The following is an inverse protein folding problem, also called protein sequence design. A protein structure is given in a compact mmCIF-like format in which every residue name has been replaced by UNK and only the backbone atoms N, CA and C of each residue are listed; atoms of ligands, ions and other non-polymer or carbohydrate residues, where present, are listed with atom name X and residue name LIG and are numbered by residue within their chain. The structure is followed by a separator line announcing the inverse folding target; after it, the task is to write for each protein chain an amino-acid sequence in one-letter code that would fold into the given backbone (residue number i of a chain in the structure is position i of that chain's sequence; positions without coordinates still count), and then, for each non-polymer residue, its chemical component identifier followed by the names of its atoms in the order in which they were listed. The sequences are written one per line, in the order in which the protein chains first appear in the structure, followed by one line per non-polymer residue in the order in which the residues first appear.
data_IF_493423534607
#
_entry.id   IF_493423534607
#
_cell.length_a   1.000
_cell.length_b   1.000
_cell.length_c   1.000
_cell.angle_alpha   90.00
_cell.angle_beta   90.00
_cell.angle_gamma   90.00
#
_symmetry.space_group_name_H-M   'P 1'
#
loop_
_entity.id
_entity.type
_entity.pdbx_description
1 polymer ?
2 non-polymer ?
3 water ?
#
# COMPACT_ATOMS: atom_id res chain seq x y z
N UNK A 3 -15.01 -11.18 -24.63
CA UNK A 3 -15.34 -9.78 -24.34
C UNK A 3 -15.43 -9.55 -22.83
N UNK A 4 -14.93 -8.39 -22.38
CA UNK A 4 -14.91 -8.03 -20.96
C UNK A 4 -16.17 -7.25 -20.56
N UNK A 5 -17.31 -7.85 -20.84
CA UNK A 5 -18.59 -7.29 -20.47
C UNK A 5 -19.26 -8.05 -19.33
N UNK A 6 -18.65 -9.10 -18.80
CA UNK A 6 -19.27 -9.96 -17.80
C UNK A 6 -18.81 -9.52 -16.40
N UNK A 7 -19.75 -9.36 -15.48
CA UNK A 7 -19.46 -8.91 -14.13
C UNK A 7 -19.76 -9.98 -13.10
N UNK A 8 -18.94 -9.98 -12.06
CA UNK A 8 -19.16 -10.72 -10.82
C UNK A 8 -19.51 -9.70 -9.75
N UNK A 9 -20.57 -9.98 -8.99
CA UNK A 9 -21.00 -9.09 -7.92
C UNK A 9 -20.86 -9.89 -6.62
N UNK A 10 -20.06 -9.39 -5.68
CA UNK A 10 -19.76 -10.12 -4.47
C UNK A 10 -20.22 -9.41 -3.21
N UNK A 11 -20.05 -10.12 -2.09
CA UNK A 11 -20.38 -9.60 -0.78
C UNK A 11 -21.87 -9.30 -0.64
N UNK A 12 -22.70 -10.13 -1.27
CA UNK A 12 -24.14 -9.97 -1.17
C UNK A 12 -24.71 -10.67 0.05
N UNK A 13 -25.78 -10.11 0.60
CA UNK A 13 -26.47 -10.75 1.70
C UNK A 13 -27.18 -12.00 1.19
N UNK A 14 -27.52 -12.88 2.14
CA UNK A 14 -28.21 -14.13 1.80
C UNK A 14 -29.58 -13.88 1.19
N UNK A 15 -30.17 -12.70 1.44
CA UNK A 15 -31.51 -12.37 0.98
C UNK A 15 -31.53 -11.61 -0.34
N UNK A 16 -30.37 -11.20 -0.86
CA UNK A 16 -30.32 -10.37 -2.05
C UNK A 16 -31.12 -11.01 -3.18
N UNK A 17 -31.86 -10.19 -3.90
CA UNK A 17 -32.70 -10.64 -5.00
C UNK A 17 -32.35 -9.85 -6.24
N UNK A 18 -32.67 -10.37 -7.43
CA UNK A 18 -32.43 -9.59 -8.65
C UNK A 18 -33.00 -8.19 -8.61
N UNK A 19 -34.22 -8.00 -8.08
CA UNK A 19 -34.81 -6.66 -8.05
C UNK A 19 -33.93 -5.68 -7.27
N UNK A 20 -33.19 -6.16 -6.25
CA UNK A 20 -32.30 -5.27 -5.53
C UNK A 20 -31.17 -4.80 -6.43
N UNK A 21 -30.61 -5.70 -7.22
CA UNK A 21 -29.50 -5.33 -8.08
C UNK A 21 -29.99 -4.51 -9.28
N UNK A 22 -31.17 -4.85 -9.81
CA UNK A 22 -31.76 -4.07 -10.89
C UNK A 22 -31.83 -2.60 -10.51
N UNK A 23 -32.29 -2.31 -9.28
CA UNK A 23 -32.49 -0.92 -8.89
C UNK A 23 -31.16 -0.21 -8.64
N UNK A 24 -30.15 -0.94 -8.15
CA UNK A 24 -28.82 -0.36 -8.01
C UNK A 24 -28.27 0.05 -9.37
N UNK A 25 -28.36 -0.86 -10.37
CA UNK A 25 -27.83 -0.52 -11.69
C UNK A 25 -28.63 0.60 -12.34
N UNK A 26 -29.94 0.62 -12.14
CA UNK A 26 -30.76 1.67 -12.72
C UNK A 26 -30.39 3.01 -12.11
N UNK A 27 -30.24 3.06 -10.79
CA UNK A 27 -29.87 4.32 -10.15
C UNK A 27 -28.51 4.82 -10.62
N UNK A 28 -27.60 3.91 -10.92
CA UNK A 28 -26.28 4.25 -11.44
C UNK A 28 -26.28 4.55 -12.94
N UNK A 29 -27.42 4.41 -13.61
CA UNK A 29 -27.54 4.67 -15.05
C UNK A 29 -26.66 3.72 -15.86
N UNK A 30 -26.62 2.46 -15.47
CA UNK A 30 -25.84 1.46 -16.17
C UNK A 30 -26.78 0.39 -16.73
N UNK A 31 -26.86 0.25 -18.05
CA UNK A 31 -27.66 -0.83 -18.63
C UNK A 31 -27.00 -2.19 -18.42
N UNK A 32 -27.84 -3.22 -18.38
CA UNK A 32 -27.36 -4.59 -18.45
C UNK A 32 -27.96 -5.23 -19.70
N UNK A 33 -27.29 -6.26 -20.21
CA UNK A 33 -27.73 -6.92 -21.42
C UNK A 33 -28.39 -8.27 -21.18
N UNK A 34 -28.49 -8.70 -19.93
CA UNK A 34 -29.18 -9.92 -19.59
C UNK A 34 -29.60 -9.87 -18.13
N UNK A 35 -30.16 -10.96 -17.62
CA UNK A 35 -30.66 -10.98 -16.25
C UNK A 35 -29.54 -11.14 -15.23
N UNK A 36 -29.86 -10.74 -14.01
CA UNK A 36 -29.00 -11.01 -12.86
C UNK A 36 -29.20 -12.46 -12.44
N UNK A 37 -28.09 -13.20 -12.30
CA UNK A 37 -28.11 -14.59 -11.81
C UNK A 37 -27.56 -14.55 -10.38
N UNK A 38 -28.45 -14.69 -9.41
CA UNK A 38 -28.09 -14.53 -8.01
C UNK A 38 -27.86 -15.90 -7.40
N UNK A 39 -26.65 -16.15 -6.90
CA UNK A 39 -26.33 -17.41 -6.25
C UNK A 39 -26.29 -17.18 -4.74
N UNK A 40 -25.32 -17.72 -4.01
CA UNK A 40 -25.30 -17.64 -2.55
C UNK A 40 -24.21 -16.67 -2.12
N UNK A 41 -24.59 -15.41 -1.98
CA UNK A 41 -23.65 -14.39 -1.56
C UNK A 41 -22.97 -13.68 -2.70
N UNK A 42 -23.32 -14.00 -3.93
CA UNK A 42 -22.71 -13.38 -5.08
C UNK A 42 -23.66 -13.54 -6.26
N UNK A 43 -23.36 -12.84 -7.35
CA UNK A 43 -24.22 -12.86 -8.52
C UNK A 43 -23.39 -12.57 -9.76
N UNK A 44 -23.99 -12.84 -10.92
CA UNK A 44 -23.40 -12.49 -12.21
C UNK A 44 -24.39 -11.69 -13.03
N UNK A 45 -23.86 -10.75 -13.82
CA UNK A 45 -24.67 -10.06 -14.83
C UNK A 45 -23.75 -9.62 -15.95
N UNK A 46 -24.32 -9.48 -17.16
CA UNK A 46 -23.61 -8.97 -18.32
C UNK A 46 -24.00 -7.53 -18.61
N UNK A 47 -23.03 -6.74 -19.04
CA UNK A 47 -23.31 -5.42 -19.58
C UNK A 47 -23.21 -5.43 -21.09
N UNK A 48 -23.75 -4.41 -21.77
CA UNK A 48 -23.80 -4.46 -23.26
C UNK A 48 -22.43 -4.40 -23.92
N UNK A 49 -21.43 -3.85 -23.26
CA UNK A 49 -20.08 -3.78 -23.83
C UNK A 49 -19.09 -3.58 -22.70
N UNK A 50 -17.81 -3.54 -23.06
CA UNK A 50 -16.76 -3.43 -22.05
C UNK A 50 -16.79 -2.07 -21.35
N UNK A 51 -17.14 -1.01 -22.06
CA UNK A 51 -17.18 0.31 -21.43
C UNK A 51 -18.19 0.35 -20.31
N UNK A 52 -19.37 -0.24 -20.53
CA UNK A 52 -20.37 -0.25 -19.47
C UNK A 52 -19.92 -1.11 -18.29
N UNK A 53 -19.27 -2.24 -18.55
CA UNK A 53 -18.79 -3.08 -17.45
C UNK A 53 -17.78 -2.33 -16.59
N UNK A 54 -16.86 -1.58 -17.22
CA UNK A 54 -15.89 -0.80 -16.45
C UNK A 54 -16.59 0.31 -15.66
N UNK A 55 -17.55 1.00 -16.28
CA UNK A 55 -18.32 2.00 -15.56
C UNK A 55 -19.02 1.43 -14.32
N UNK A 56 -19.55 0.20 -14.42
CA UNK A 56 -20.20 -0.44 -13.27
C UNK A 56 -19.20 -0.69 -12.15
N UNK A 57 -18.01 -1.20 -12.49
CA UNK A 57 -16.98 -1.41 -11.48
C UNK A 57 -16.62 -0.11 -10.80
N UNK A 58 -16.32 0.92 -11.60
CA UNK A 58 -15.84 2.19 -11.06
C UNK A 58 -16.90 2.87 -10.22
N UNK A 59 -18.17 2.79 -10.62
CA UNK A 59 -19.24 3.49 -9.89
C UNK A 59 -19.79 2.71 -8.70
N UNK A 60 -19.74 1.38 -8.73
CA UNK A 60 -20.46 0.61 -7.73
C UNK A 60 -19.58 -0.07 -6.70
N UNK A 61 -18.40 -0.57 -7.10
CA UNK A 61 -17.68 -1.49 -6.23
C UNK A 61 -17.21 -0.77 -4.96
N UNK A 62 -17.60 -1.31 -3.81
CA UNK A 62 -17.26 -0.71 -2.53
C UNK A 62 -17.96 0.60 -2.23
N UNK A 63 -18.86 1.05 -3.11
CA UNK A 63 -19.47 2.36 -3.01
C UNK A 63 -20.96 2.32 -2.72
N UNK A 64 -21.60 1.18 -2.90
CA UNK A 64 -23.03 1.02 -2.72
C UNK A 64 -23.22 -0.13 -1.73
N UNK A 65 -24.14 0.04 -0.78
CA UNK A 65 -24.48 -0.99 0.18
C UNK A 65 -25.84 -1.57 -0.16
N UNK A 66 -25.98 -2.86 0.13
CA UNK A 66 -27.28 -3.53 0.04
C UNK A 66 -27.42 -4.35 1.31
N UNK A 67 -28.51 -4.15 2.04
CA UNK A 67 -28.73 -4.88 3.29
C UNK A 67 -27.55 -4.70 4.26
N UNK A 68 -26.97 -3.51 4.25
CA UNK A 68 -25.90 -3.23 5.19
C UNK A 68 -24.52 -3.73 4.81
N UNK A 69 -24.36 -4.29 3.62
CA UNK A 69 -23.06 -4.79 3.19
C UNK A 69 -22.65 -4.05 1.92
N UNK A 70 -21.42 -3.53 1.84
CA UNK A 70 -20.99 -2.90 0.57
C UNK A 70 -20.77 -3.95 -0.51
N UNK A 71 -21.36 -3.74 -1.67
CA UNK A 71 -21.20 -4.71 -2.73
C UNK A 71 -19.83 -4.57 -3.38
N UNK A 72 -19.34 -5.69 -3.92
CA UNK A 72 -18.14 -5.70 -4.73
C UNK A 72 -18.56 -5.97 -6.17
N UNK A 73 -17.95 -5.27 -7.13
CA UNK A 73 -18.26 -5.48 -8.54
C UNK A 73 -16.93 -5.56 -9.28
N UNK A 74 -16.73 -6.66 -10.02
CA UNK A 74 -15.46 -6.96 -10.66
C UNK A 74 -15.71 -7.62 -12.00
N UNK A 75 -14.70 -7.62 -12.87
CA UNK A 75 -14.77 -8.45 -14.06
C UNK A 75 -14.87 -9.89 -13.63
N UNK A 76 -15.78 -10.64 -14.26
CA UNK A 76 -15.90 -12.07 -14.00
C UNK A 76 -14.81 -12.79 -14.79
N UNK A 77 -13.91 -13.47 -14.10
CA UNK A 77 -12.80 -14.16 -14.76
C UNK A 77 -12.68 -15.55 -14.15
N UNK A 78 -12.93 -16.61 -14.91
CA UNK A 78 -12.68 -17.97 -14.41
C UNK A 78 -11.23 -18.13 -13.97
N UNK A 79 -11.01 -18.96 -12.93
CA UNK A 79 -9.67 -19.10 -12.38
C UNK A 79 -8.67 -19.53 -13.44
N UNK A 80 -9.08 -20.41 -14.35
CA UNK A 80 -8.18 -20.89 -15.40
C UNK A 80 -7.89 -19.84 -16.46
N UNK A 81 -8.57 -18.70 -16.43
CA UNK A 81 -8.25 -17.59 -17.31
C UNK A 81 -7.52 -16.46 -16.62
N UNK A 82 -7.14 -16.66 -15.35
CA UNK A 82 -6.30 -15.70 -14.60
C UNK A 82 -4.87 -16.12 -14.85
N UNK A 83 -4.25 -15.49 -15.85
CA UNK A 83 -2.93 -15.91 -16.29
C UNK A 83 -2.00 -14.71 -16.36
N UNK A 84 -1.83 -14.10 -17.54
CA UNK A 84 -0.83 -13.03 -17.69
C UNK A 84 -1.40 -11.62 -17.55
N UNK A 85 -2.71 -11.45 -17.64
CA UNK A 85 -3.29 -10.14 -17.90
C UNK A 85 -3.98 -9.56 -16.67
N UNK A 86 -3.71 -8.29 -16.43
CA UNK A 86 -4.26 -7.54 -15.29
C UNK A 86 -4.83 -6.23 -15.79
N UNK A 87 -5.77 -5.67 -15.05
CA UNK A 87 -6.21 -4.31 -15.25
C UNK A 87 -5.86 -3.51 -14.00
N UNK A 88 -5.30 -2.31 -14.20
CA UNK A 88 -4.94 -1.40 -13.11
C UNK A 88 -5.82 -0.18 -13.22
N UNK A 89 -6.50 0.15 -12.14
CA UNK A 89 -7.41 1.30 -12.10
C UNK A 89 -6.96 2.27 -11.03
N UNK A 90 -7.58 3.44 -11.03
CA UNK A 90 -7.33 4.49 -10.03
C UNK A 90 -5.89 5.01 -10.10
N UNK A 91 -5.30 5.03 -11.30
CA UNK A 91 -3.96 5.59 -11.51
C UNK A 91 -4.05 7.12 -11.49
N UNK A 92 -3.14 7.81 -10.80
CA UNK A 92 -3.17 9.28 -10.83
C UNK A 92 -3.20 9.81 -12.25
N UNK A 93 -4.02 10.82 -12.53
CA UNK A 93 -4.21 11.28 -13.92
C UNK A 93 -2.95 11.75 -14.61
N UNK A 94 -2.05 12.39 -13.87
CA UNK A 94 -0.88 13.02 -14.49
C UNK A 94 0.35 12.15 -14.37
N UNK A 95 0.20 10.93 -13.88
CA UNK A 95 1.35 10.07 -13.61
C UNK A 95 2.12 9.83 -14.90
N UNK A 96 3.43 10.09 -14.86
CA UNK A 96 4.27 9.77 -15.99
C UNK A 96 4.32 8.26 -16.20
N UNK A 97 4.27 7.85 -17.46
CA UNK A 97 4.27 6.42 -17.76
C UNK A 97 5.58 5.74 -17.37
N UNK A 98 6.68 6.50 -17.24
CA UNK A 98 7.93 5.93 -16.73
C UNK A 98 7.81 5.56 -15.26
N UNK A 99 7.07 6.35 -14.48
CA UNK A 99 6.87 6.01 -13.07
C UNK A 99 6.08 4.71 -12.96
N UNK A 100 4.99 4.60 -13.70
CA UNK A 100 4.23 3.34 -13.69
C UNK A 100 5.10 2.17 -14.14
N UNK A 101 5.86 2.34 -15.24
CA UNK A 101 6.70 1.27 -15.74
C UNK A 101 7.70 0.81 -14.70
N UNK A 102 8.28 1.77 -13.96
CA UNK A 102 9.26 1.44 -12.95
C UNK A 102 8.68 0.54 -11.86
N UNK A 103 7.37 0.65 -11.62
CA UNK A 103 6.70 -0.27 -10.70
C UNK A 103 6.47 -1.63 -11.36
N UNK A 104 5.94 -1.63 -12.59
CA UNK A 104 5.52 -2.88 -13.22
C UNK A 104 6.71 -3.82 -13.42
N UNK A 105 7.86 -3.28 -13.82
CA UNK A 105 8.99 -4.16 -14.16
C UNK A 105 9.62 -4.79 -12.94
N UNK A 106 9.24 -4.35 -11.73
CA UNK A 106 9.75 -5.03 -10.54
C UNK A 106 9.22 -6.45 -10.44
N UNK A 107 8.16 -6.79 -11.21
CA UNK A 107 7.52 -8.09 -11.09
C UNK A 107 7.63 -8.95 -12.33
N UNK A 108 8.18 -8.44 -13.42
CA UNK A 108 8.29 -9.26 -14.60
C UNK A 108 8.49 -8.43 -15.84
N UNK A 109 8.32 -9.09 -16.97
CA UNK A 109 8.52 -8.46 -18.27
C UNK A 109 7.13 -8.07 -18.78
N UNK A 110 6.97 -6.80 -19.11
CA UNK A 110 5.70 -6.27 -19.57
C UNK A 110 5.66 -6.45 -21.08
N UNK A 111 4.85 -7.43 -21.53
CA UNK A 111 4.63 -7.63 -22.96
C UNK A 111 3.84 -6.48 -23.58
N UNK A 112 2.88 -5.91 -22.85
CA UNK A 112 2.13 -4.75 -23.34
C UNK A 112 1.45 -4.04 -22.17
N UNK A 113 1.20 -2.73 -22.34
CA UNK A 113 0.48 -1.90 -21.36
C UNK A 113 -0.37 -0.92 -22.17
N UNK A 114 -1.69 -1.18 -22.24
CA UNK A 114 -2.60 -0.44 -23.10
C UNK A 114 -3.50 0.46 -22.26
N UNK A 115 -3.57 1.73 -22.64
CA UNK A 115 -4.49 2.64 -21.97
C UNK A 115 -5.94 2.32 -22.37
N UNK A 116 -6.84 2.46 -21.41
CA UNK A 116 -8.25 2.19 -21.60
C UNK A 116 -9.05 3.49 -21.45
N UNK A 117 -10.03 3.69 -22.32
CA UNK A 117 -10.90 4.85 -22.19
C UNK A 117 -11.75 4.74 -20.94
N UNK A 118 -11.92 5.85 -20.25
CA UNK A 118 -12.77 5.94 -19.06
C UNK A 118 -13.18 7.39 -18.90
N UNK A 119 -14.38 7.60 -18.36
CA UNK A 119 -14.78 8.97 -18.03
C UNK A 119 -14.26 9.45 -16.68
N UNK A 120 -13.63 8.58 -15.89
CA UNK A 120 -13.07 9.09 -14.65
C UNK A 120 -11.80 9.89 -14.93
N UNK A 121 -11.44 10.74 -13.98
CA UNK A 121 -10.19 11.50 -14.12
C UNK A 121 -8.97 10.60 -14.00
N UNK A 122 -9.10 9.47 -13.30
CA UNK A 122 -7.98 8.57 -13.13
C UNK A 122 -7.83 7.69 -14.36
N UNK A 123 -6.61 7.19 -14.56
CA UNK A 123 -6.32 6.34 -15.70
C UNK A 123 -6.57 4.86 -15.39
N UNK A 124 -6.75 4.09 -16.46
CA UNK A 124 -6.91 2.64 -16.41
C UNK A 124 -6.01 2.06 -17.49
N UNK A 125 -5.24 1.03 -17.15
CA UNK A 125 -4.42 0.33 -18.14
C UNK A 125 -4.65 -1.17 -18.04
N UNK A 126 -4.52 -1.86 -19.17
CA UNK A 126 -4.47 -3.31 -19.21
C UNK A 126 -3.03 -3.72 -19.47
N UNK A 127 -2.48 -4.55 -18.60
CA UNK A 127 -1.09 -4.98 -18.62
C UNK A 127 -1.03 -6.47 -18.90
N UNK A 128 -0.19 -6.87 -19.84
CA UNK A 128 0.11 -8.28 -20.07
C UNK A 128 1.56 -8.54 -19.67
N UNK A 129 1.75 -9.42 -18.67
CA UNK A 129 3.08 -9.90 -18.30
C UNK A 129 3.46 -11.12 -19.14
N UNK A 130 4.74 -11.50 -19.09
CA UNK A 130 5.17 -12.65 -19.87
C UNK A 130 4.67 -13.96 -19.32
N UNK A 131 4.46 -14.05 -18.01
CA UNK A 131 4.11 -15.33 -17.39
C UNK A 131 3.08 -15.14 -16.28
N UNK A 132 2.43 -16.26 -15.94
CA UNK A 132 1.44 -16.30 -14.88
C UNK A 132 2.03 -15.92 -13.52
N UNK A 133 3.25 -16.39 -13.22
CA UNK A 133 3.82 -16.08 -11.91
C UNK A 133 4.10 -14.58 -11.79
N UNK A 134 4.51 -13.94 -12.88
CA UNK A 134 4.79 -12.51 -12.84
C UNK A 134 3.52 -11.71 -12.57
N UNK A 135 2.43 -12.02 -13.29
CA UNK A 135 1.19 -11.31 -13.07
C UNK A 135 0.66 -11.56 -11.67
N UNK A 136 0.80 -12.79 -11.16
CA UNK A 136 0.28 -13.08 -9.83
C UNK A 136 1.03 -12.27 -8.77
N UNK A 137 2.36 -12.14 -8.90
CA UNK A 137 3.12 -11.32 -7.96
C UNK A 137 2.76 -9.84 -8.09
N UNK A 138 2.60 -9.36 -9.32
CA UNK A 138 2.28 -7.96 -9.53
C UNK A 138 0.93 -7.63 -8.92
N UNK A 139 -0.04 -8.52 -9.10
CA UNK A 139 -1.35 -8.33 -8.49
C UNK A 139 -1.24 -8.22 -6.98
N UNK A 140 -0.51 -9.14 -6.36
CA UNK A 140 -0.40 -9.16 -4.91
C UNK A 140 0.29 -7.91 -4.38
N UNK A 141 1.30 -7.41 -5.10
CA UNK A 141 2.11 -6.29 -4.65
C UNK A 141 1.52 -4.93 -5.01
N UNK A 142 0.83 -4.82 -6.14
CA UNK A 142 0.31 -3.55 -6.61
C UNK A 142 -1.11 -3.26 -6.17
N UNK A 143 -1.96 -4.27 -5.96
CA UNK A 143 -3.32 -3.97 -5.51
C UNK A 143 -3.26 -3.36 -4.12
N UNK A 144 -3.80 -2.16 -3.97
CA UNK A 144 -3.74 -1.45 -2.71
C UNK A 144 -2.54 -0.54 -2.55
N UNK A 145 -1.63 -0.51 -3.52
CA UNK A 145 -0.46 0.34 -3.38
C UNK A 145 -0.82 1.81 -3.50
N UNK A 146 -0.30 2.64 -2.60
CA UNK A 146 -0.64 4.06 -2.55
C UNK A 146 0.43 4.89 -3.24
N UNK A 147 -0.02 5.71 -4.18
CA UNK A 147 0.82 6.47 -5.09
C UNK A 147 0.15 7.83 -5.22
N UNK A 148 0.81 8.90 -4.79
CA UNK A 148 0.33 10.27 -5.04
C UNK A 148 -1.10 10.50 -4.57
N UNK A 149 -1.43 9.95 -3.40
CA UNK A 149 -2.73 10.05 -2.74
C UNK A 149 -3.82 9.21 -3.41
N UNK A 150 -3.46 8.29 -4.29
CA UNK A 150 -4.40 7.38 -4.92
C UNK A 150 -4.01 5.96 -4.58
N UNK A 151 -5.01 5.12 -4.32
CA UNK A 151 -4.78 3.70 -4.06
C UNK A 151 -5.03 2.93 -5.35
N UNK A 152 -4.00 2.29 -5.87
CA UNK A 152 -4.16 1.49 -7.09
C UNK A 152 -5.07 0.30 -6.82
N UNK A 153 -5.90 -0.03 -7.81
CA UNK A 153 -6.73 -1.23 -7.76
C UNK A 153 -6.31 -2.12 -8.90
N UNK A 154 -5.92 -3.35 -8.59
CA UNK A 154 -5.42 -4.25 -9.61
C UNK A 154 -6.22 -5.54 -9.55
N UNK A 155 -6.64 -6.04 -10.70
CA UNK A 155 -7.46 -7.24 -10.77
C UNK A 155 -7.15 -7.99 -12.05
N UNK A 156 -7.46 -9.28 -12.05
CA UNK A 156 -7.32 -10.04 -13.29
C UNK A 156 -8.35 -9.62 -14.33
N UNK A 157 -7.96 -9.77 -15.59
CA UNK A 157 -8.88 -9.80 -16.72
C UNK A 157 -8.62 -11.09 -17.49
N UNK A 158 -9.55 -11.55 -18.33
CA UNK A 158 -9.37 -12.88 -18.92
C UNK A 158 -8.18 -12.93 -19.86
N UNK A 159 -7.43 -14.03 -19.76
CA UNK A 159 -6.34 -14.33 -20.68
C UNK A 159 -6.71 -15.65 -21.34
N UNK A 160 -7.61 -15.57 -22.30
CA UNK A 160 -8.19 -16.78 -22.88
C UNK A 160 -7.19 -17.51 -23.77
N UNK A 161 -6.26 -16.79 -24.38
CA UNK A 161 -5.38 -17.44 -25.33
C UNK A 161 -4.22 -18.17 -24.67
N UNK A 162 -3.96 -17.93 -23.39
CA UNK A 162 -2.85 -18.58 -22.71
C UNK A 162 -3.28 -19.74 -21.84
N UNK A 163 -4.55 -20.16 -21.93
CA UNK A 163 -5.10 -21.15 -21.00
C UNK A 163 -4.27 -22.43 -20.96
N UNK A 164 -3.63 -22.79 -22.08
CA UNK A 164 -2.80 -23.98 -22.16
C UNK A 164 -1.31 -23.69 -22.29
N UNK A 165 -0.88 -22.44 -22.18
CA UNK A 165 0.54 -22.14 -22.28
C UNK A 165 1.31 -22.73 -21.10
N UNK A 166 2.53 -23.20 -21.37
CA UNK A 166 3.41 -23.75 -20.35
C UNK A 166 4.40 -22.70 -19.86
N UNK B 3 -1.24 2.17 10.08
CA UNK B 3 -0.27 1.21 10.61
C UNK B 3 1.14 1.69 10.26
N UNK B 4 2.09 1.45 11.15
CA UNK B 4 3.48 1.87 10.90
C UNK B 4 4.27 0.81 10.14
N UNK B 5 3.81 0.50 8.93
CA UNK B 5 4.49 -0.44 8.05
C UNK B 5 5.09 0.25 6.84
N UNK B 6 5.06 1.57 6.79
CA UNK B 6 5.46 2.35 5.62
C UNK B 6 6.83 2.98 5.87
N UNK B 7 7.77 2.73 4.95
CA UNK B 7 9.13 3.20 5.11
C UNK B 7 9.45 4.32 4.13
N UNK B 8 10.29 5.24 4.61
CA UNK B 8 10.98 6.24 3.81
C UNK B 8 12.44 5.83 3.76
N UNK B 9 13.03 5.86 2.57
CA UNK B 9 14.44 5.54 2.37
C UNK B 9 15.10 6.81 1.86
N UNK B 10 16.10 7.32 2.57
CA UNK B 10 16.70 8.59 2.25
C UNK B 10 18.20 8.51 2.03
N UNK B 11 18.76 9.65 1.67
CA UNK B 11 20.19 9.80 1.40
C UNK B 11 20.62 8.96 0.21
N UNK B 12 19.78 8.88 -0.81
CA UNK B 12 20.12 8.13 -2.02
C UNK B 12 20.77 9.01 -3.07
N UNK B 13 21.68 8.41 -3.83
CA UNK B 13 22.21 9.07 -5.01
C UNK B 13 21.14 9.13 -6.09
N UNK B 14 21.32 10.05 -7.02
CA UNK B 14 20.41 10.09 -8.15
C UNK B 14 20.47 8.81 -8.98
N UNK B 15 21.55 8.02 -8.83
CA UNK B 15 21.75 6.73 -9.50
C UNK B 15 20.93 5.59 -8.91
N UNK B 16 20.36 5.74 -7.72
CA UNK B 16 19.67 4.62 -7.09
C UNK B 16 18.48 4.16 -7.92
N UNK B 17 18.32 2.86 -8.01
CA UNK B 17 17.26 2.22 -8.79
C UNK B 17 16.50 1.28 -7.87
N UNK B 18 15.25 0.94 -8.20
CA UNK B 18 14.54 -0.08 -7.42
C UNK B 18 15.35 -1.34 -7.21
N UNK B 19 16.10 -1.81 -8.21
CA UNK B 19 16.84 -3.05 -8.06
C UNK B 19 17.89 -2.94 -6.95
N UNK B 20 18.51 -1.76 -6.76
CA UNK B 20 19.47 -1.59 -5.68
C UNK B 20 18.81 -1.77 -4.33
N UNK B 21 17.60 -1.21 -4.18
CA UNK B 21 16.93 -1.28 -2.89
C UNK B 21 16.36 -2.68 -2.65
N UNK B 22 15.86 -3.32 -3.72
CA UNK B 22 15.39 -4.68 -3.61
C UNK B 22 16.51 -5.60 -3.11
N UNK B 23 17.73 -5.42 -3.64
CA UNK B 23 18.85 -6.25 -3.22
C UNK B 23 19.23 -5.99 -1.76
N UNK B 24 19.19 -4.74 -1.33
CA UNK B 24 19.48 -4.42 0.08
C UNK B 24 18.47 -5.10 1.01
N UNK B 25 17.18 -5.04 0.66
CA UNK B 25 16.19 -5.67 1.53
C UNK B 25 16.32 -7.19 1.49
N UNK B 26 16.65 -7.76 0.32
CA UNK B 26 16.87 -9.21 0.26
C UNK B 26 18.08 -9.60 1.09
N UNK B 27 19.17 -8.84 1.02
CA UNK B 27 20.35 -9.17 1.80
C UNK B 27 20.03 -9.21 3.28
N UNK B 28 19.17 -8.30 3.74
CA UNK B 28 18.78 -8.20 5.13
C UNK B 28 17.61 -9.13 5.50
N UNK B 29 17.08 -9.88 4.53
CA UNK B 29 15.96 -10.80 4.76
C UNK B 29 14.71 -10.08 5.28
N UNK B 30 14.44 -8.91 4.72
CA UNK B 30 13.27 -8.10 5.09
C UNK B 30 12.28 -8.19 3.93
N UNK B 31 11.12 -8.80 4.10
CA UNK B 31 10.13 -8.83 3.01
C UNK B 31 9.51 -7.45 2.84
N UNK B 32 9.08 -7.17 1.62
CA UNK B 32 8.30 -5.97 1.34
C UNK B 32 6.95 -6.41 0.77
N UNK B 33 5.94 -5.55 0.95
CA UNK B 33 4.59 -5.87 0.51
C UNK B 33 4.14 -5.04 -0.68
N UNK B 34 5.01 -4.21 -1.22
CA UNK B 34 4.70 -3.45 -2.41
C UNK B 34 5.99 -3.08 -3.10
N UNK B 35 5.89 -2.35 -4.21
CA UNK B 35 7.07 -1.96 -4.97
C UNK B 35 7.84 -0.83 -4.31
N UNK B 36 9.11 -0.70 -4.67
CA UNK B 36 9.91 0.47 -4.30
C UNK B 36 9.56 1.62 -5.23
N UNK B 37 9.14 2.74 -4.66
CA UNK B 37 8.83 3.96 -5.43
C UNK B 37 10.00 4.91 -5.24
N UNK B 38 10.85 5.03 -6.26
CA UNK B 38 12.08 5.78 -6.15
C UNK B 38 11.86 7.16 -6.75
N UNK B 39 12.13 8.19 -5.95
CA UNK B 39 12.04 9.57 -6.41
C UNK B 39 13.46 10.07 -6.68
N UNK B 40 13.81 11.27 -6.27
CA UNK B 40 15.17 11.76 -6.53
C UNK B 40 15.82 12.04 -5.18
N UNK B 41 16.67 11.11 -4.74
CA UNK B 41 17.32 11.20 -3.45
C UNK B 41 16.64 10.43 -2.35
N UNK B 42 15.46 9.88 -2.61
CA UNK B 42 14.69 9.19 -1.59
C UNK B 42 13.72 8.24 -2.28
N UNK B 43 13.15 7.33 -1.48
CA UNK B 43 12.23 6.32 -1.99
C UNK B 43 11.25 5.94 -0.90
N UNK B 44 10.20 5.23 -1.29
CA UNK B 44 9.24 4.67 -0.36
C UNK B 44 9.06 3.19 -0.63
N UNK B 45 8.82 2.42 0.44
CA UNK B 45 8.39 1.03 0.30
C UNK B 45 7.59 0.68 1.54
N UNK B 46 6.70 -0.30 1.40
CA UNK B 46 5.88 -0.84 2.48
C UNK B 46 6.37 -2.23 2.87
N UNK B 47 6.30 -2.53 4.16
CA UNK B 47 6.53 -3.86 4.68
C UNK B 47 5.21 -4.50 5.10
N UNK B 48 5.19 -5.84 5.25
CA UNK B 48 3.90 -6.51 5.51
C UNK B 48 3.29 -6.15 6.85
N UNK B 49 4.08 -5.76 7.85
CA UNK B 49 3.53 -5.38 9.14
C UNK B 49 4.53 -4.46 9.84
N UNK B 50 4.15 -4.00 11.05
CA UNK B 50 4.97 -3.05 11.79
C UNK B 50 6.26 -3.67 12.29
N UNK B 51 6.23 -4.96 12.59
CA UNK B 51 7.42 -5.65 13.08
C UNK B 51 8.52 -5.68 12.02
N UNK B 52 8.15 -6.02 10.77
CA UNK B 52 9.12 -6.02 9.69
C UNK B 52 9.64 -4.62 9.40
N UNK B 53 8.78 -3.61 9.46
CA UNK B 53 9.24 -2.25 9.20
C UNK B 53 10.26 -1.81 10.22
N UNK B 54 10.02 -2.13 11.50
CA UNK B 54 10.98 -1.78 12.54
C UNK B 54 12.28 -2.57 12.37
N UNK B 55 12.18 -3.85 12.02
CA UNK B 55 13.39 -4.63 11.76
C UNK B 55 14.23 -3.99 10.65
N UNK B 56 13.57 -3.49 9.60
CA UNK B 56 14.28 -2.86 8.50
C UNK B 56 14.98 -1.59 8.96
N UNK B 57 14.30 -0.76 9.75
CA UNK B 57 14.92 0.46 10.26
C UNK B 57 16.16 0.12 11.08
N UNK B 58 16.03 -0.86 11.97
CA UNK B 58 17.14 -1.17 12.87
C UNK B 58 18.28 -1.88 12.15
N UNK B 59 18.00 -2.69 11.12
CA UNK B 59 19.07 -3.36 10.40
C UNK B 59 19.74 -2.45 9.37
N UNK B 60 19.01 -1.49 8.81
CA UNK B 60 19.52 -0.80 7.62
C UNK B 60 19.92 0.63 7.88
N UNK B 61 19.17 1.36 8.71
CA UNK B 61 19.33 2.81 8.73
C UNK B 61 20.70 3.20 9.25
N UNK B 62 21.45 3.95 8.44
CA UNK B 62 22.78 4.39 8.81
C UNK B 62 23.83 3.29 8.73
N UNK B 63 23.46 2.09 8.33
CA UNK B 63 24.34 0.95 8.38
C UNK B 63 24.72 0.39 7.03
N UNK B 64 23.87 0.46 6.05
CA UNK B 64 24.12 -0.06 4.71
C UNK B 64 24.50 1.12 3.84
N UNK B 65 25.53 0.95 3.02
CA UNK B 65 25.95 1.99 2.09
C UNK B 65 25.55 1.62 0.66
N UNK B 66 25.17 2.63 -0.10
CA UNK B 66 24.85 2.47 -1.51
C UNK B 66 25.46 3.68 -2.21
N UNK B 67 26.28 3.42 -3.23
CA UNK B 67 26.93 4.52 -3.97
C UNK B 67 27.75 5.41 -3.05
N UNK B 68 28.32 4.83 -2.01
CA UNK B 68 29.22 5.56 -1.14
C UNK B 68 28.56 6.31 -0.01
N UNK B 69 27.24 6.17 0.16
CA UNK B 69 26.43 6.99 1.07
C UNK B 69 25.71 6.01 2.00
N UNK B 70 25.70 6.23 3.32
CA UNK B 70 24.84 5.40 4.19
C UNK B 70 23.36 5.75 4.00
N UNK B 71 22.56 4.73 3.74
CA UNK B 71 21.14 4.98 3.50
C UNK B 71 20.45 5.31 4.80
N UNK B 72 19.37 6.07 4.71
CA UNK B 72 18.46 6.28 5.83
C UNK B 72 17.24 5.41 5.59
N UNK B 73 16.76 4.72 6.63
CA UNK B 73 15.51 3.98 6.57
C UNK B 73 14.72 4.34 7.81
N UNK B 74 13.55 4.96 7.62
CA UNK B 74 12.78 5.51 8.73
C UNK B 74 11.30 5.31 8.48
N UNK B 75 10.49 5.45 9.52
CA UNK B 75 9.05 5.50 9.31
C UNK B 75 8.68 6.67 8.39
N UNK B 76 7.87 6.39 7.36
CA UNK B 76 7.37 7.47 6.52
C UNK B 76 6.27 8.22 7.25
N UNK B 77 6.45 9.52 7.45
CA UNK B 77 5.45 10.31 8.18
C UNK B 77 5.20 11.58 7.38
N UNK B 78 4.02 11.76 6.79
CA UNK B 78 3.69 13.03 6.15
C UNK B 78 3.87 14.18 7.12
N UNK B 79 4.25 15.34 6.57
CA UNK B 79 4.54 16.50 7.39
C UNK B 79 3.41 16.83 8.34
N UNK B 80 2.17 16.75 7.86
CA UNK B 80 1.02 17.11 8.68
C UNK B 80 0.79 16.14 9.84
N UNK B 81 1.44 14.99 9.85
CA UNK B 81 1.33 14.02 10.93
C UNK B 81 2.54 14.01 11.86
N UNK B 82 3.45 14.96 11.70
CA UNK B 82 4.60 15.10 12.60
C UNK B 82 4.17 16.09 13.67
N UNK B 83 3.64 15.57 14.78
CA UNK B 83 3.02 16.41 15.78
C UNK B 83 3.56 16.03 17.16
N UNK B 84 2.83 15.19 17.92
CA UNK B 84 3.22 14.91 19.30
C UNK B 84 4.01 13.61 19.48
N UNK B 85 4.05 12.74 18.49
CA UNK B 85 4.48 11.37 18.68
C UNK B 85 5.86 11.11 18.09
N UNK B 86 6.68 10.40 18.88
CA UNK B 86 8.05 10.06 18.54
C UNK B 86 8.28 8.60 18.83
N UNK B 87 9.29 8.04 18.14
CA UNK B 87 9.83 6.74 18.49
C UNK B 87 11.30 6.89 18.86
N UNK B 88 11.70 6.24 19.95
CA UNK B 88 13.07 6.24 20.43
C UNK B 88 13.63 4.85 20.29
N UNK B 89 14.79 4.72 19.63
CA UNK B 89 15.46 3.45 19.38
C UNK B 89 16.85 3.47 19.97
N UNK B 90 17.48 2.29 19.99
CA UNK B 90 18.84 2.10 20.49
C UNK B 90 18.96 2.42 21.98
N UNK B 91 17.89 2.19 22.73
CA UNK B 91 17.89 2.34 24.19
C UNK B 91 18.68 1.19 24.81
N UNK B 92 19.59 1.45 25.74
CA UNK B 92 20.32 0.35 26.41
C UNK B 92 19.35 -0.70 26.97
N UNK B 93 19.63 -1.99 26.77
CA UNK B 93 18.61 -3.06 27.02
C UNK B 93 18.07 -3.20 28.45
N UNK B 94 18.88 -2.89 29.43
CA UNK B 94 18.48 -2.95 30.85
C UNK B 94 18.34 -1.57 31.45
N UNK B 95 18.18 -0.54 30.62
CA UNK B 95 18.03 0.82 31.15
C UNK B 95 16.88 0.88 32.14
N UNK B 96 17.13 1.47 33.30
CA UNK B 96 16.07 1.67 34.27
C UNK B 96 15.03 2.63 33.71
N UNK B 97 13.75 2.29 33.84
CA UNK B 97 12.73 3.20 33.31
C UNK B 97 12.75 4.55 34.03
N UNK B 98 13.19 4.58 35.29
CA UNK B 98 13.38 5.86 35.99
C UNK B 98 14.34 6.77 35.24
N UNK B 99 15.39 6.19 34.65
CA UNK B 99 16.34 7.02 33.90
C UNK B 99 15.69 7.57 32.64
N UNK B 100 15.03 6.71 31.85
CA UNK B 100 14.39 7.20 30.64
C UNK B 100 13.35 8.26 30.97
N UNK B 101 12.56 8.04 32.02
CA UNK B 101 11.56 9.05 32.38
C UNK B 101 12.21 10.37 32.73
N UNK B 102 13.34 10.34 33.45
CA UNK B 102 14.00 11.57 33.84
C UNK B 102 14.49 12.37 32.65
N UNK B 103 14.81 11.69 31.54
CA UNK B 103 15.20 12.38 30.31
C UNK B 103 13.95 12.94 29.63
N UNK B 104 12.90 12.12 29.49
CA UNK B 104 11.72 12.54 28.72
C UNK B 104 11.06 13.76 29.33
N UNK B 105 10.91 13.79 30.65
CA UNK B 105 10.13 14.86 31.25
C UNK B 105 10.84 16.20 31.21
N UNK B 106 12.14 16.22 30.83
CA UNK B 106 12.80 17.51 30.66
C UNK B 106 12.20 18.32 29.51
N UNK B 107 11.41 17.70 28.64
CA UNK B 107 10.87 18.37 27.47
C UNK B 107 9.35 18.54 27.49
N UNK B 108 8.67 18.01 28.49
CA UNK B 108 7.24 18.19 28.55
C UNK B 108 6.60 17.11 29.39
N UNK B 109 5.30 17.01 29.27
CA UNK B 109 4.52 16.02 29.97
C UNK B 109 4.29 14.87 29.01
N UNK B 110 4.62 13.67 29.45
CA UNK B 110 4.47 12.48 28.63
C UNK B 110 3.01 12.04 28.72
N UNK B 111 2.31 12.15 27.59
CA UNK B 111 0.91 11.73 27.50
C UNK B 111 0.81 10.21 27.41
N UNK B 112 1.75 9.57 26.74
CA UNK B 112 1.74 8.12 26.57
C UNK B 112 3.17 7.68 26.35
N UNK B 113 3.51 6.48 26.83
CA UNK B 113 4.76 5.89 26.42
C UNK B 113 4.63 4.38 26.56
N UNK B 114 5.05 3.68 25.52
CA UNK B 114 4.85 2.24 25.40
C UNK B 114 6.11 1.61 24.83
N UNK B 115 6.56 0.51 25.44
CA UNK B 115 7.64 -0.25 24.88
C UNK B 115 7.14 -1.06 23.71
N UNK B 116 7.95 -1.10 22.66
CA UNK B 116 7.68 -1.87 21.46
C UNK B 116 8.59 -3.08 21.52
N UNK B 117 8.02 -4.27 21.43
CA UNK B 117 8.84 -5.48 21.49
C UNK B 117 9.54 -5.68 20.15
N UNK B 118 10.85 -5.88 20.19
CA UNK B 118 11.67 -6.11 19.00
C UNK B 118 12.71 -7.20 19.30
N UNK B 119 13.30 -7.73 18.23
CA UNK B 119 14.32 -8.77 18.37
C UNK B 119 15.70 -8.21 18.64
N UNK B 120 15.90 -6.91 18.55
CA UNK B 120 17.22 -6.34 18.74
C UNK B 120 17.61 -6.40 20.22
N UNK B 121 18.91 -6.27 20.46
CA UNK B 121 19.41 -6.20 21.83
C UNK B 121 18.98 -4.93 22.55
N UNK B 122 18.63 -3.88 21.82
CA UNK B 122 18.26 -2.61 22.42
C UNK B 122 16.75 -2.45 22.41
N UNK B 123 16.25 -1.55 23.27
CA UNK B 123 14.82 -1.33 23.41
C UNK B 123 14.33 -0.21 22.49
N UNK B 124 13.02 -0.18 22.29
CA UNK B 124 12.32 0.81 21.46
C UNK B 124 11.07 1.22 22.21
N UNK B 125 10.83 2.52 22.31
CA UNK B 125 9.62 3.04 22.92
C UNK B 125 8.97 4.05 22.00
N UNK B 126 7.64 4.08 22.04
CA UNK B 126 6.87 5.14 21.39
C UNK B 126 6.39 6.09 22.47
N UNK B 127 6.54 7.41 22.23
CA UNK B 127 6.22 8.44 23.21
C UNK B 127 5.29 9.45 22.56
N UNK B 128 4.22 9.80 23.26
CA UNK B 128 3.38 10.94 22.89
C UNK B 128 3.60 12.03 23.92
N UNK B 129 4.08 13.18 23.48
CA UNK B 129 4.15 14.34 24.35
C UNK B 129 2.79 15.06 24.35
N UNK B 130 2.62 15.98 25.27
CA UNK B 130 1.34 16.64 25.40
C UNK B 130 1.10 17.67 24.31
N UNK B 131 2.16 18.21 23.71
CA UNK B 131 2.02 19.23 22.66
C UNK B 131 3.05 18.99 21.56
N UNK B 132 2.76 19.56 20.40
CA UNK B 132 3.67 19.56 19.26
C UNK B 132 5.01 20.18 19.63
N UNK B 133 4.99 21.28 20.39
CA UNK B 133 6.23 21.99 20.70
C UNK B 133 7.11 21.15 21.62
N UNK B 134 6.50 20.42 22.55
CA UNK B 134 7.26 19.53 23.43
C UNK B 134 7.96 18.45 22.64
N UNK B 135 7.22 17.80 21.72
CA UNK B 135 7.81 16.72 20.94
C UNK B 135 8.95 17.24 20.08
N UNK B 136 8.78 18.44 19.52
CA UNK B 136 9.84 18.99 18.68
C UNK B 136 11.10 19.22 19.49
N UNK B 137 10.98 19.77 20.70
CA UNK B 137 12.18 19.98 21.50
C UNK B 137 12.78 18.66 21.94
N UNK B 138 11.95 17.68 22.29
CA UNK B 138 12.49 16.39 22.69
C UNK B 138 13.26 15.75 21.54
N UNK B 139 12.72 15.81 20.32
CA UNK B 139 13.41 15.27 19.16
C UNK B 139 14.76 15.95 18.97
N UNK B 140 14.80 17.29 19.05
CA UNK B 140 16.03 18.03 18.85
C UNK B 140 17.07 17.72 19.91
N UNK B 141 16.66 17.46 21.13
CA UNK B 141 17.60 17.26 22.22
C UNK B 141 17.96 15.79 22.44
N UNK B 142 17.06 14.86 22.10
CA UNK B 142 17.33 13.46 22.39
C UNK B 142 17.89 12.69 21.20
N UNK B 143 17.60 13.11 19.97
CA UNK B 143 18.18 12.40 18.83
C UNK B 143 19.70 12.60 18.83
N UNK B 144 20.45 11.49 18.94
CA UNK B 144 21.88 11.57 19.02
C UNK B 144 22.43 11.66 20.42
N UNK B 145 21.59 11.65 21.44
CA UNK B 145 22.06 11.71 22.83
C UNK B 145 22.78 10.41 23.19
N UNK B 146 23.97 10.55 23.77
CA UNK B 146 24.80 9.41 24.12
C UNK B 146 24.54 9.01 25.56
N UNK B 147 24.04 7.79 25.72
CA UNK B 147 23.59 7.26 27.00
C UNK B 147 24.36 5.97 27.18
N UNK B 148 25.33 5.99 28.10
CA UNK B 148 26.28 4.90 28.25
C UNK B 148 26.95 4.72 26.88
N UNK B 149 27.07 3.52 26.36
CA UNK B 149 27.73 3.29 25.08
C UNK B 149 26.74 3.30 23.91
N UNK B 150 25.55 3.87 24.10
CA UNK B 150 24.48 3.83 23.11
C UNK B 150 24.11 5.23 22.69
N UNK B 151 23.92 5.43 21.39
CA UNK B 151 23.45 6.71 20.86
C UNK B 151 21.97 6.59 20.55
N UNK B 152 21.14 7.33 21.27
CA UNK B 152 19.71 7.26 21.04
C UNK B 152 19.37 7.80 19.64
N UNK B 153 18.37 7.17 19.03
CA UNK B 153 17.84 7.63 17.74
C UNK B 153 16.37 7.95 17.96
N UNK B 154 15.98 9.16 17.58
CA UNK B 154 14.62 9.63 17.85
C UNK B 154 14.08 10.19 16.55
N UNK B 155 12.81 9.85 16.23
CA UNK B 155 12.20 10.23 14.96
C UNK B 155 10.70 10.34 15.16
N UNK B 156 10.05 11.11 14.31
CA UNK B 156 8.60 11.17 14.35
C UNK B 156 7.98 9.84 13.93
N UNK B 157 6.82 9.58 14.51
CA UNK B 157 5.89 8.57 14.00
C UNK B 157 4.56 9.27 13.78
N UNK B 158 3.64 8.68 13.03
CA UNK B 158 2.43 9.43 12.67
C UNK B 158 1.57 9.77 13.87
N UNK B 159 1.16 11.03 13.95
CA UNK B 159 0.17 11.50 14.90
C UNK B 159 -1.07 11.81 14.07
N UNK B 160 -2.01 10.89 14.04
CA UNK B 160 -3.16 10.99 13.16
C UNK B 160 -4.32 11.75 13.80
N UNK B 161 -4.06 12.50 14.87
CA UNK B 161 -5.14 13.09 15.66
C UNK B 161 -5.49 14.52 15.26
N UNK B 162 -4.77 15.11 14.32
CA UNK B 162 -5.12 16.45 13.83
C UNK B 162 -5.62 16.40 12.40
X LIG C 1 10.88 -11.25 -13.15
X LIG C 1 10.47 -11.24 -11.78
X LIG C 1 11.54 -9.92 -13.45
X LIG C 1 11.89 -9.91 -14.85
#
# INVERSE_FOLDING_TARGET
GGSMNKLYIGNLSENAAPSDLESIFKDAKIPVSGPFLVKTGYAFVDCPDESWALKAIEALSGKIELHGKPIEVEHSVPKRQRIRKLQIRNIPPHLQWEVLDSLLVQYGVVESCEQVNTDSETAVVNVTYSSKDQARQALDKLNGFQLENFTLKVAYIPDEMAAQHHHHHH
GGSMNKLYIGNLSENAAPSDLESIFKDAKIPVSGPFLVKTGYAFVDCPDESWALKAIEALSGKIELHGKPIEVEHSVPKRQRIRKLQIRNIPPHLQWEVLDSLLVQYGVVESCEQVNTDSETAVVNVTYSSKDQARQALDKLNGFQLENFTLKVAYIPDEMAAQHHHHHH
EDO C1 O1 C2 O2
#
